data_IF_430626996676
#
_entry.id   IF_430626996676
#
_cell.length_a   1.000
_cell.length_b   1.000
_cell.length_c   1.000
_cell.angle_alpha   90.00
_cell.angle_beta   90.00
_cell.angle_gamma   90.00
#
_symmetry.space_group_name_H-M   'P 1'
#
loop_
_entity.id
_entity.type
_entity.pdbx_description
1 polymer ?
#
# COMPACT_ATOMS: atom_id res chain seq x y z
N UNK A 1 4.22 60.78 46.53
CA UNK A 1 3.76 60.36 44.99
C UNK A 1 4.51 59.40 43.84
N UNK A 2 5.51 58.77 44.39
CA UNK A 2 6.47 58.64 43.52
C UNK A 2 6.89 57.04 43.65
N UNK A 3 6.41 56.35 44.18
CA UNK A 3 6.40 54.92 44.69
C UNK A 3 4.97 54.10 44.16
N UNK A 4 4.08 54.68 43.70
CA UNK A 4 3.26 53.83 43.27
C UNK A 4 3.18 53.86 41.95
N UNK A 5 4.11 54.33 41.08
CA UNK A 5 4.35 53.95 39.71
C UNK A 5 5.08 52.72 39.29
N UNK A 6 6.36 52.81 40.01
CA UNK A 6 6.90 51.60 40.06
C UNK A 6 6.44 50.62 40.03
N UNK A 7 5.46 49.78 41.15
CA UNK A 7 5.03 48.77 41.40
C UNK A 7 3.76 48.20 40.14
N UNK A 8 3.31 49.03 39.71
CA UNK A 8 2.28 48.64 38.20
C UNK A 8 3.25 48.77 37.37
N UNK A 9 4.35 48.78 36.83
CA UNK A 9 4.85 48.57 35.61
C UNK A 9 6.03 47.36 35.90
N UNK A 10 6.44 46.62 37.17
CA UNK A 10 6.51 45.87 37.42
C UNK A 10 5.83 44.37 37.46
N UNK A 11 4.24 44.94 37.34
CA UNK A 11 3.18 43.80 37.28
C UNK A 11 2.70 43.62 36.07
N UNK A 12 2.71 44.59 35.31
CA UNK A 12 3.01 44.65 33.78
C UNK A 12 3.58 43.58 33.16
N UNK A 13 4.83 44.05 33.26
CA UNK A 13 6.11 42.95 32.51
C UNK A 13 6.00 41.54 33.47
N UNK A 14 5.13 40.79 34.61
CA UNK A 14 5.03 39.56 34.83
C UNK A 14 4.12 38.97 34.41
N UNK A 15 3.30 39.61 33.58
CA UNK A 15 2.08 38.92 33.01
C UNK A 15 2.88 38.93 31.35
N UNK A 16 3.58 39.61 30.81
CA UNK A 16 3.60 39.39 29.34
C UNK A 16 4.62 38.24 29.22
N UNK A 17 5.47 37.48 29.89
CA UNK A 17 6.44 36.44 30.13
C UNK A 17 5.16 35.29 30.25
N UNK A 18 3.96 34.94 31.07
CA UNK A 18 3.43 33.80 31.03
C UNK A 18 2.44 33.70 29.79
N UNK A 19 2.33 34.26 28.73
CA UNK A 19 1.15 33.73 27.73
C UNK A 19 2.32 33.14 26.38
N UNK A 20 3.33 33.00 26.65
CA UNK A 20 4.12 32.48 25.44
C UNK A 20 4.72 31.16 25.73
N UNK A 21 4.65 30.42 27.21
CA UNK A 21 4.72 29.35 27.69
C UNK A 21 3.18 28.08 27.40
N UNK A 22 2.39 28.08 27.17
CA UNK A 22 0.94 27.63 26.64
C UNK A 22 1.00 27.33 25.32
N UNK A 23 1.76 27.69 24.33
CA UNK A 23 2.00 27.05 23.05
C UNK A 23 3.08 25.80 22.96
N UNK A 24 3.14 24.70 23.93
CA UNK A 24 3.92 23.96 23.41
C UNK A 24 2.56 23.52 22.03
N UNK A 25 3.01 23.60 20.93
CA UNK A 25 2.68 22.41 19.84
C UNK A 25 2.94 21.26 20.97
N UNK A 26 1.57 20.36 20.32
CA UNK A 26 1.53 18.82 20.61
C UNK A 26 2.97 18.52 19.61
N UNK A 27 4.14 17.50 19.95
CA UNK A 27 4.88 16.88 19.10
C UNK A 27 4.24 16.85 17.51
N UNK A 28 4.38 17.01 16.63
CA UNK A 28 3.89 16.86 15.07
C UNK A 28 3.25 15.31 15.65
N UNK A 29 2.28 14.72 15.18
CA UNK A 29 2.07 13.40 14.87
C UNK A 29 2.85 13.09 14.20
N UNK A 30 3.36 11.69 14.73
CA UNK A 30 4.10 10.97 14.02
C UNK A 30 3.31 10.13 13.01
N UNK A 31 3.59 10.01 11.61
CA UNK A 31 2.71 9.99 10.58
C UNK A 31 2.81 8.28 10.20
N UNK A 32 1.80 7.70 10.37
CA UNK A 32 1.65 5.87 9.94
C UNK A 32 2.17 5.78 9.13
N UNK A 33 3.20 4.33 9.66
CA UNK A 33 4.34 4.06 8.43
C UNK A 33 3.98 2.86 7.72
N UNK A 34 3.60 3.15 6.15
CA UNK A 34 2.73 1.90 5.32
C UNK A 34 3.46 1.30 4.12
N UNK A 35 3.30 0.46 3.98
CA UNK A 35 3.92 -0.15 2.73
C UNK A 35 2.94 -0.56 1.94
N UNK A 36 2.80 -0.44 0.38
CA UNK A 36 1.67 -1.35 -0.30
C UNK A 36 2.28 -2.21 -1.11
N UNK A 37 1.57 -3.55 -1.38
CA UNK A 37 1.99 -4.85 -2.26
C UNK A 37 0.88 -4.37 -2.81
N UNK A 38 1.35 -4.29 -4.54
CA UNK A 38 0.46 -4.40 -5.58
C UNK A 38 0.86 -5.22 -6.60
N UNK A 39 -0.40 -5.48 -7.37
CA UNK A 39 -0.63 -6.60 -8.41
C UNK A 39 -1.00 -5.60 -9.56
N UNK A 40 -0.56 -5.73 -11.20
CA UNK A 40 -0.67 -4.92 -12.16
C UNK A 40 -2.28 -4.70 -12.76
N UNK A 41 -3.29 -4.68 -11.44
CA UNK A 41 -4.68 -4.79 -11.51
C UNK A 41 -4.82 -3.21 -12.03
N UNK A 42 -6.22 -3.29 -13.07
CA UNK A 42 -6.68 -1.49 -12.99
C UNK A 42 -7.52 -0.65 -11.29
N UNK A 43 -7.33 -1.39 -10.86
CA UNK A 43 -8.20 -0.85 -9.36
C UNK A 43 -6.87 -0.38 -8.63
N UNK A 44 -5.95 -1.41 -8.29
CA UNK A 44 -4.41 -1.11 -8.10
C UNK A 44 -3.54 0.20 -8.76
N UNK A 45 -3.86 0.45 -9.90
CA UNK A 45 -3.34 1.76 -10.62
C UNK A 45 -4.03 2.51 -10.32
N UNK A 46 -5.20 2.58 -10.20
CA UNK A 46 -5.98 3.82 -9.85
C UNK A 46 -6.39 4.35 -7.97
N UNK A 47 -6.13 2.95 -7.41
CA UNK A 47 -6.09 3.45 -5.62
C UNK A 47 -4.51 3.52 -5.34
N UNK A 48 -3.17 2.99 -6.61
CA UNK A 48 -2.12 3.75 -6.48
C UNK A 48 -2.37 5.72 -6.96
N UNK A 49 -2.64 5.86 -7.83
CA UNK A 49 -2.87 7.47 -8.30
C UNK A 49 -3.88 8.21 -7.29
N UNK A 50 -4.49 7.66 -6.21
CA UNK A 50 -4.88 8.30 -5.43
C UNK A 50 -4.33 8.11 -3.76
N UNK A 51 -3.89 7.05 -3.62
CA UNK A 51 -2.68 7.51 -2.84
C UNK A 51 -1.94 8.09 -2.73
N UNK A 52 -1.02 8.47 -3.65
CA UNK A 52 -0.12 9.52 -3.88
C UNK A 52 -0.73 10.94 -4.04
N UNK A 53 -2.00 11.09 -4.11
CA UNK A 53 -2.29 12.85 -3.68
C UNK A 53 -2.54 12.51 -1.86
N UNK A 54 -2.61 11.40 -1.34
CA UNK A 54 -2.72 11.00 0.26
C UNK A 54 -1.42 10.95 0.51
N UNK A 55 -0.44 11.41 0.15
CA UNK A 55 1.09 10.66 0.46
C UNK A 55 1.63 11.46 1.35
N UNK A 56 0.86 12.96 2.47
CA UNK A 56 0.81 13.37 2.60
C UNK A 56 0.62 13.32 4.79
N UNK A 57 -0.25 12.28 4.30
CA UNK A 57 -0.70 11.59 5.47
C UNK A 57 -0.03 10.60 6.26
N UNK A 58 0.78 9.97 5.39
CA UNK A 58 1.70 8.93 5.62
C UNK A 58 2.85 8.72 5.24
N UNK A 59 4.14 8.07 6.18
CA UNK A 59 5.73 7.41 6.27
C UNK A 59 5.78 6.71 5.12
N UNK A 60 5.75 6.92 4.01
CA UNK A 60 5.64 5.54 2.79
C UNK A 60 7.04 4.99 2.77
N UNK A 61 6.63 3.55 3.68
CA UNK A 61 7.83 2.56 3.78
C UNK A 61 8.39 1.73 2.49
N UNK A 62 7.34 1.57 1.69
CA UNK A 62 7.53 0.56 0.38
C UNK A 62 6.25 0.40 -0.20
N UNK A 63 6.73 0.34 -1.96
CA UNK A 63 5.50 0.75 -2.70
C UNK A 63 6.12 -0.90 -3.65
N UNK A 64 5.67 -1.78 -3.55
CA UNK A 64 5.93 -3.54 -4.04
C UNK A 64 5.31 -3.99 -5.00
N UNK A 65 5.60 -4.46 -6.34
CA UNK A 65 5.37 -5.29 -6.90
C UNK A 65 4.79 -6.21 -6.48
N UNK A 66 3.57 -7.23 -6.71
CA UNK A 66 2.85 -8.26 -6.40
C UNK A 66 1.79 -8.91 -7.30
N UNK A 67 1.79 -10.39 -7.11
CA UNK A 67 1.70 -11.29 -7.93
C UNK A 67 0.29 -11.58 -7.27
N UNK A 68 -0.89 -12.02 -7.63
CA UNK A 68 -2.40 -12.53 -7.18
C UNK A 68 -2.80 -13.94 -8.37
N UNK A 69 -4.25 -14.41 -7.88
CA UNK A 69 -4.68 -15.15 -8.24
C UNK A 69 -5.15 -15.02 -10.25
N UNK A 70 -4.95 -13.29 -10.21
CA UNK A 70 -5.48 -12.55 -11.17
C UNK A 70 -4.24 -12.06 -11.94
N UNK A 71 -3.02 -11.60 -11.63
CA UNK A 71 -1.83 -11.57 -12.22
C UNK A 71 -0.80 -12.52 -11.83
N UNK A 72 0.10 -12.64 -12.84
CA UNK A 72 1.58 -13.01 -12.29
C UNK A 72 2.41 -13.49 -13.28
N UNK A 73 3.29 -13.01 -13.19
CA UNK A 73 4.14 -12.50 -14.25
C UNK A 73 4.92 -14.06 -15.24
N UNK A 74 5.34 -14.94 -14.13
CA UNK A 74 6.23 -16.34 -14.72
C UNK A 74 7.72 -15.99 -14.10
N UNK A 75 8.91 -16.81 -14.43
CA UNK A 75 9.99 -16.50 -14.08
C UNK A 75 10.82 -16.16 -15.41
N UNK A 76 10.06 -16.36 -16.59
CA UNK A 76 11.15 -15.86 -17.23
C UNK A 76 11.99 -17.30 -18.17
N UNK A 77 12.10 -18.29 -17.58
CA UNK A 77 12.27 -19.62 -18.13
C UNK A 77 11.83 -20.28 -18.24
N UNK A 78 10.40 -20.45 -18.44
CA UNK A 78 9.40 -21.28 -19.13
C UNK A 78 9.12 -22.30 -18.22
N UNK A 79 9.07 -21.93 -17.07
CA UNK A 79 8.04 -22.95 -15.74
C UNK A 79 6.87 -22.72 -15.60
N UNK A 80 6.26 -23.91 -15.91
CA UNK A 80 4.91 -23.50 -15.87
C UNK A 80 4.18 -23.47 -14.51
N UNK A 81 2.94 -22.92 -13.94
CA UNK A 81 2.50 -22.94 -12.90
C UNK A 81 1.21 -23.06 -13.42
N UNK A 82 0.41 -23.56 -12.17
CA UNK A 82 -1.10 -24.18 -11.60
C UNK A 82 -1.43 -24.06 -10.48
N UNK A 83 -2.31 -23.50 -9.87
CA UNK A 83 -3.28 -23.92 -8.70
C UNK A 83 -4.51 -23.92 -8.89
N UNK A 84 -5.24 -25.01 -8.61
CA UNK A 84 -6.47 -25.28 -8.48
C UNK A 84 -7.30 -24.49 -7.98
N UNK A 85 -8.90 -23.94 -8.50
CA UNK A 85 -9.90 -22.90 -7.65
C UNK A 85 -9.37 -21.53 -8.13
N UNK A 86 -8.29 -21.43 -8.74
CA UNK A 86 -8.26 -19.89 -8.72
C UNK A 86 -9.14 -18.98 -9.98
N UNK A 87 -8.85 -18.27 -9.96
CA UNK A 87 -9.87 -17.31 -11.48
C UNK A 87 -9.59 -17.59 -12.69
N UNK A 88 -8.19 -17.94 -12.90
CA UNK A 88 -7.90 -18.76 -14.25
C UNK A 88 -8.64 -19.95 -14.75
N UNK A 89 -8.17 -20.98 -13.44
CA UNK A 89 -9.44 -22.45 -13.69
C UNK A 89 -11.21 -22.46 -13.95
N UNK A 90 -11.73 -20.80 -13.28
CA UNK A 90 -12.57 -20.29 -13.70
C UNK A 90 -13.12 -19.74 -15.00
N UNK A 91 -12.71 -19.13 -15.67
CA UNK A 91 -12.26 -18.58 -16.83
C UNK A 91 -12.21 -19.99 -17.99
N UNK A 92 -11.55 -21.10 -17.78
CA UNK A 92 -11.64 -22.24 -18.41
C UNK A 92 -9.97 -22.48 -18.69
N UNK A 93 -8.99 -21.76 -18.10
CA UNK A 93 -7.95 -22.13 -18.17
C UNK A 93 -7.61 -23.10 -17.07
N UNK A 94 -7.30 -25.11 -17.68
CA UNK A 94 -7.11 -25.44 -16.89
C UNK A 94 -5.86 -26.59 -17.05
N UNK A 95 -4.95 -25.73 -17.67
CA UNK A 95 -3.49 -26.33 -17.78
C UNK A 95 -2.45 -25.23 -17.33
N UNK A 96 -1.44 -25.54 -16.75
CA UNK A 96 -0.70 -24.89 -16.38
C UNK A 96 0.24 -23.79 -17.60
N UNK A 97 0.38 -23.01 -17.03
CA UNK A 97 0.50 -21.37 -17.88
C UNK A 97 2.18 -20.65 -17.56
N UNK A 98 2.45 -20.09 -18.42
CA UNK A 98 4.22 -19.74 -18.31
C UNK A 98 3.57 -18.28 -17.22
N UNK A 99 2.69 -17.25 -17.55
CA UNK A 99 2.40 -16.94 -16.96
C UNK A 99 0.47 -16.05 -17.00
N UNK A 100 0.28 -15.21 -16.45
CA UNK A 100 -1.49 -14.72 -16.10
C UNK A 100 -1.21 -13.32 -16.30
N UNK A 101 -1.73 -12.77 -17.50
CA UNK A 101 -2.34 -11.23 -17.04
C UNK A 101 -1.17 -10.29 -17.23
N UNK A 102 -0.07 -10.77 -16.98
CA UNK A 102 1.13 -9.43 -16.35
C UNK A 102 2.49 -9.84 -17.30
N UNK A 103 2.40 -8.84 -17.68
CA UNK A 103 3.08 -8.26 -19.08
C UNK A 103 4.77 -8.37 -18.07
N UNK A 104 5.88 -8.76 -18.86
CA UNK A 104 7.29 -8.55 -18.14
C UNK A 104 7.94 -7.67 -17.88
N UNK A 105 7.47 -6.10 -18.61
CA UNK A 105 8.10 -4.95 -18.77
C UNK A 105 6.83 -4.35 -17.38
N UNK A 106 5.97 -4.89 -17.02
CA UNK A 106 5.24 -3.97 -16.36
C UNK A 106 5.66 -2.83 -15.06
N UNK A 107 5.25 -1.48 -15.31
CA UNK A 107 5.91 -0.39 -14.76
C UNK A 107 4.96 0.58 -13.85
N UNK A 108 3.36 0.09 -13.97
CA UNK A 108 3.06 0.89 -13.64
C UNK A 108 3.38 1.44 -12.22
N UNK A 109 4.08 1.14 -10.82
CA UNK A 109 3.99 1.64 -9.84
C UNK A 109 5.16 2.86 -10.28
N UNK A 110 6.34 2.69 -10.86
CA UNK A 110 7.08 3.70 -11.49
C UNK A 110 6.57 4.53 -12.40
N UNK A 111 6.05 4.48 -13.06
CA UNK A 111 4.92 5.45 -13.99
C UNK A 111 4.27 6.12 -13.19
N UNK A 112 3.88 5.71 -12.41
CA UNK A 112 2.95 6.76 -11.67
C UNK A 112 3.30 7.84 -10.02
N UNK A 113 4.38 7.36 -10.49
CA UNK A 113 5.56 7.67 -9.43
C UNK A 113 6.44 8.92 -10.19
N UNK A 114 6.88 8.28 -11.08
CA UNK A 114 7.14 9.62 -12.61
C UNK A 114 6.61 10.34 -13.51
N UNK A 115 4.96 9.61 -12.93
CA UNK A 115 4.28 11.44 -13.70
C UNK A 115 3.88 11.93 -12.10
N UNK A 116 4.00 11.52 -10.87
CA UNK A 116 4.03 12.21 -9.56
C UNK A 116 5.15 13.09 -9.64
N UNK A 117 6.36 12.91 -10.25
CA UNK A 117 7.44 13.70 -10.40
C UNK A 117 6.58 14.85 -11.22
N UNK A 118 6.09 15.03 -12.72
CA UNK A 118 5.93 16.36 -13.30
C UNK A 118 5.12 16.96 -12.68
N UNK A 119 4.40 16.71 -11.66
CA UNK A 119 3.03 17.46 -11.18
C UNK A 119 3.90 17.55 -9.72
N UNK A 120 4.29 17.16 -8.90
CA UNK A 120 5.12 17.77 -7.42
C UNK A 120 5.22 18.87 -7.84
N UNK A 121 5.61 19.37 -7.79
CA UNK A 121 5.44 21.48 -7.59
C UNK A 121 4.49 22.19 -7.80
N UNK A 122 3.01 21.50 -8.83
CA UNK A 122 1.64 21.48 -8.00
C UNK A 122 1.63 21.35 -6.32
N UNK A 123 1.98 20.38 -6.61
CA UNK A 123 1.47 19.31 -5.14
C UNK A 123 1.88 20.05 -4.32
N UNK A 124 3.07 20.78 -4.04
CA UNK A 124 3.65 21.38 -3.01
C UNK A 124 3.31 22.51 -2.73
N UNK A 125 2.48 23.18 -3.64
CA UNK A 125 1.55 24.43 -3.54
C UNK A 125 0.32 23.71 -2.25
N UNK A 126 -0.11 22.72 -2.41
CA UNK A 126 -1.17 22.53 -1.77
C UNK A 126 -1.18 21.88 -0.69
N UNK A 127 0.24 21.10 -0.25
CA UNK A 127 0.78 20.59 1.22
C UNK A 127 2.45 20.69 1.30
N UNK A 128 3.28 21.12 2.17
CA UNK A 128 4.59 21.38 1.93
C UNK A 128 5.15 19.42 2.26
N UNK A 129 4.43 19.07 2.48
CA UNK A 129 4.75 17.24 3.31
C UNK A 129 4.70 16.50 2.32
N UNK A 130 4.37 16.68 0.82
CA UNK A 130 4.52 15.52 -0.50
C UNK A 130 5.66 15.32 -0.03
N UNK A 131 5.85 13.91 0.08
CA UNK A 131 7.15 13.26 0.15
C UNK A 131 7.76 13.71 -1.56
N UNK A 132 9.33 13.43 -1.40
CA UNK A 132 10.13 13.74 -2.86
C UNK A 132 10.08 12.43 -3.92
N UNK A 133 9.78 12.85 -5.56
CA UNK A 133 9.41 11.80 -6.41
C UNK A 133 10.63 10.98 -5.87
N UNK A 134 12.10 11.21 -5.89
CA UNK A 134 13.11 10.28 -4.98
C UNK A 134 13.15 9.57 -4.54
N UNK A 135 12.60 9.82 -3.27
CA UNK A 135 12.48 9.15 -2.22
C UNK A 135 10.83 8.32 -2.12
N UNK A 136 10.27 8.45 -2.97
CA UNK A 136 9.14 7.44 -3.47
C UNK A 136 9.90 6.69 -4.53
N UNK A 137 10.53 6.77 -5.55
CA UNK A 137 11.22 6.04 -6.74
C UNK A 137 12.28 5.31 -5.31
N UNK A 138 12.76 5.22 -4.71
CA UNK A 138 13.40 4.81 -3.77
C UNK A 138 13.06 3.57 -2.90
N UNK A 139 11.40 3.62 -2.65
CA UNK A 139 10.66 3.19 -2.04
C UNK A 139 10.36 1.89 -2.71
N UNK A 140 10.53 1.62 -4.16
CA UNK A 140 9.68 0.98 -4.69
C UNK A 140 10.62 -0.71 -5.16
N UNK A 141 9.87 -1.74 -4.80
CA UNK A 141 10.36 -3.14 -5.07
C UNK A 141 9.66 -4.01 -6.09
N UNK A 142 10.47 -4.70 -6.65
CA UNK A 142 9.50 -6.44 -6.87
C UNK A 142 9.55 -7.09 -5.70
N UNK A 143 8.82 -7.64 -5.36
CA UNK A 143 8.21 -8.66 -4.69
C UNK A 143 7.96 -10.16 -5.43
N UNK A 144 6.90 -11.29 -4.40
CA UNK A 144 6.92 -12.32 -5.26
C UNK A 144 5.87 -11.87 -6.38
N UNK A 145 6.52 -11.54 -7.58
CA UNK A 145 5.75 -11.84 -8.73
C UNK A 145 5.51 -12.75 -9.76
N UNK A 146 6.75 -13.92 -9.86
CA UNK A 146 6.34 -14.87 -10.67
C UNK A 146 5.47 -15.30 -11.05
N UNK A 147 4.90 -16.04 -9.69
CA UNK A 147 4.22 -17.26 -9.18
C UNK A 147 2.60 -16.66 -8.35
N UNK A 148 1.57 -17.11 -8.84
CA UNK A 148 0.70 -16.77 -7.29
C UNK A 148 0.97 -18.00 -6.65
N UNK A 149 0.76 -17.22 -5.36
CA UNK A 149 1.05 -17.56 -3.59
C UNK A 149 2.28 -18.33 -3.58
N UNK A 150 3.29 -18.32 -4.46
CA UNK A 150 4.65 -18.70 -4.34
C UNK A 150 5.15 -17.88 -3.46
N UNK A 151 5.59 -17.88 -2.11
CA UNK A 151 6.30 -17.13 -1.35
C UNK A 151 7.49 -18.64 -0.37
N UNK A 152 8.34 -19.11 -1.56
CA UNK A 152 9.38 -20.06 -1.05
C UNK A 152 10.69 -19.34 -1.28
N UNK A 153 10.65 -17.97 -2.08
CA UNK A 153 12.08 -17.35 -1.98
C UNK A 153 11.95 -16.07 -1.55
N UNK A 154 13.21 -15.26 -1.10
CA UNK A 154 12.96 -14.48 -1.05
C UNK A 154 13.44 -13.55 -2.25
N UNK A 155 12.51 -12.40 -1.90
CA UNK A 155 13.12 -11.05 -3.01
C UNK A 155 13.60 -9.30 -2.29
N UNK A 156 14.02 -8.55 -3.21
CA UNK A 156 13.71 -7.31 -3.39
C UNK A 156 12.71 -6.97 -2.00
N UNK A 157 11.63 -7.22 -2.73
CA UNK A 157 10.49 -6.52 -1.69
C UNK A 157 10.21 -7.13 -0.24
N UNK A 158 10.44 -8.70 -0.52
CA UNK A 158 9.71 -9.21 1.24
C UNK A 158 11.15 -9.00 2.04
N UNK A 159 12.24 -8.46 1.56
CA UNK A 159 13.79 -7.91 1.92
C UNK A 159 12.94 -6.55 3.04
N UNK A 160 12.75 -5.66 1.75
CA UNK A 160 12.15 -4.42 2.65
C UNK A 160 11.26 -4.23 3.83
N UNK A 161 10.27 -5.22 3.26
CA UNK A 161 8.93 -5.19 4.61
C UNK A 161 9.61 -6.26 5.96
N UNK A 162 10.84 -6.95 5.65
CA UNK A 162 11.31 -7.83 6.88
C UNK A 162 12.24 -6.95 7.26
N UNK A 163 12.80 -5.97 6.41
CA UNK A 163 13.90 -5.12 7.71
C UNK A 163 13.07 -3.98 8.01
N UNK A 164 11.73 -3.41 7.31
CA UNK A 164 11.03 -2.40 8.54
C UNK A 164 9.90 -3.30 9.60
N UNK A 165 9.82 -4.69 9.13
CA UNK A 165 9.13 -5.36 10.40
C UNK A 165 10.19 -5.35 12.00
N UNK A 166 11.67 -5.77 11.52
CA UNK A 166 12.94 -5.83 12.43
C UNK A 166 13.25 -4.46 12.80
N UNK A 167 12.97 -3.23 12.38
CA UNK A 167 13.45 -2.33 12.52
C UNK A 167 13.49 -1.53 14.13
N UNK A 168 14.10 -0.70 14.44
CA UNK A 168 13.65 -0.14 16.11
C UNK A 168 12.44 0.40 16.05
N UNK A 169 11.53 0.97 15.07
CA UNK A 169 10.68 1.74 15.39
C UNK A 169 9.43 0.76 15.80
N UNK A 170 8.99 0.56 16.61
CA UNK A 170 8.04 0.12 17.44
C UNK A 170 6.68 0.65 17.37
N UNK A 171 6.48 1.58 16.40
CA UNK A 171 5.40 2.00 15.85
C UNK A 171 4.49 1.41 15.04
N UNK A 172 3.17 0.87 15.05
CA UNK A 172 2.38 0.40 13.95
C UNK A 172 2.93 0.67 12.33
N UNK A 173 3.05 -0.68 11.89
CA UNK A 173 3.44 -0.56 10.67
C UNK A 173 1.65 -1.08 9.53
N UNK A 174 1.43 -0.64 8.96
CA UNK A 174 0.54 -0.73 8.10
C UNK A 174 0.81 -1.46 6.81
N UNK A 175 0.34 -2.86 6.63
CA UNK A 175 0.91 -3.43 5.33
C UNK A 175 -0.56 -3.54 4.42
N UNK A 176 -0.54 -3.04 3.37
CA UNK A 176 -1.78 -3.49 2.08
C UNK A 176 -0.97 -4.07 1.40
N UNK A 177 -2.04 -4.88 1.43
CA UNK A 177 -1.92 -6.10 0.43
C UNK A 177 -3.43 -5.47 -1.13
N UNK A 178 -3.04 -5.35 -1.92
CA UNK A 178 -3.91 -4.89 -2.67
C UNK A 178 -4.26 -6.36 -3.53
N UNK A 179 -2.82 -6.92 -3.84
CA UNK A 179 -3.18 -8.13 -4.49
C UNK A 179 -3.01 -9.67 -3.95
N UNK A 180 -2.60 -10.35 -3.98
CA UNK A 180 -1.47 -11.72 -3.23
C UNK A 180 -0.78 -11.32 -1.87
N UNK A 181 -0.90 -11.76 -0.93
CA UNK A 181 -0.10 -11.60 0.43
C UNK A 181 1.15 -12.71 0.49
N UNK A 182 1.46 -13.22 -0.81
CA UNK A 182 2.92 -14.05 -0.62
C UNK A 182 4.17 -13.12 -0.50
N UNK A 183 4.10 -12.14 -0.67
CA UNK A 183 5.69 -11.34 -0.47
C UNK A 183 5.71 -10.91 1.04
N UNK A 184 4.30 -10.28 1.47
CA UNK A 184 4.10 -10.45 3.09
C UNK A 184 4.97 -12.10 4.29
N UNK A 185 3.91 -13.14 3.18
CA UNK A 185 4.24 -14.02 3.73
C UNK A 185 5.58 -14.75 3.75
N UNK A 186 6.49 -14.28 2.74
CA UNK A 186 7.48 -14.32 2.51
C UNK A 186 8.67 -13.93 3.52
N UNK A 187 8.59 -12.27 4.06
CA UNK A 187 8.98 -11.78 5.11
C UNK A 187 8.75 -12.12 6.37
N UNK A 188 7.49 -12.42 6.44
CA UNK A 188 7.44 -13.43 7.70
C UNK A 188 8.03 -14.90 7.92
N UNK A 189 8.09 -15.62 6.81
CA UNK A 189 8.74 -16.63 6.85
C UNK A 189 10.28 -16.90 6.82
N UNK A 190 10.46 -15.90 6.12
CA UNK A 190 12.28 -15.32 6.46
C UNK A 190 12.88 -15.14 7.73
N UNK A 191 11.62 -14.13 8.64
CA UNK A 191 12.07 -14.03 9.94
C UNK A 191 12.12 -15.54 10.75
N UNK A 192 10.99 -15.83 11.09
CA UNK A 192 10.63 -17.36 11.49
C UNK A 192 12.28 -18.21 11.00
N UNK A 193 12.28 -18.45 9.75
CA UNK A 193 13.17 -19.36 9.58
C UNK A 193 15.07 -18.74 10.49
N UNK A 194 15.14 -17.79 10.21
CA UNK A 194 16.33 -17.20 11.25
C UNK A 194 16.48 -16.99 12.62
N UNK A 195 15.04 -16.87 13.19
CA UNK A 195 14.49 -16.52 14.42
C UNK A 195 14.23 -17.61 14.95
N UNK A 196 13.30 -18.48 14.82
CA UNK A 196 12.42 -19.66 15.64
C UNK A 196 13.45 -20.37 16.50
N UNK A 197 14.71 -21.03 16.22
CA UNK A 197 15.56 -21.83 17.00
C UNK A 197 16.26 -20.56 18.59
N UNK A 198 15.86 -19.60 18.16
CA UNK A 198 16.92 -18.30 19.10
C UNK A 198 15.70 -18.56 20.66
N UNK A 199 16.54 -18.18 21.46
CA UNK A 199 15.93 -18.07 22.94
C UNK A 199 15.01 -17.07 23.01
N UNK A 200 15.56 -15.91 22.78
CA UNK A 200 14.01 -15.22 22.60
C UNK A 200 12.89 -14.98 21.64
N UNK A 201 13.30 -16.41 20.87
CA UNK A 201 12.26 -15.68 19.36
C UNK A 201 10.12 -15.77 20.25
N UNK A 202 10.55 -16.27 21.40
CA UNK A 202 8.49 -16.03 21.47
C UNK A 202 8.60 -14.58 22.13
N UNK A 203 9.48 -13.44 22.58
CA UNK A 203 9.44 -12.01 22.36
C UNK A 203 9.50 -11.57 21.43
N UNK A 204 10.31 -12.07 20.53
CA UNK A 204 10.67 -11.54 19.21
C UNK A 204 8.79 -11.50 18.29
N UNK A 205 8.56 -12.31 18.36
CA UNK A 205 7.09 -13.13 17.64
C UNK A 205 6.11 -11.97 18.11
N UNK A 206 5.85 -12.10 19.77
CA UNK A 206 4.79 -11.23 20.01
C UNK A 206 5.39 -9.47 19.78
N UNK A 207 6.39 -9.21 19.68
CA UNK A 207 6.76 -7.55 19.54
C UNK A 207 6.29 -7.41 17.92
N UNK A 208 6.91 -8.40 17.10
CA UNK A 208 6.17 -8.19 15.51
C UNK A 208 4.81 -8.03 15.32
N UNK A 209 4.13 -9.15 15.70
CA UNK A 209 2.99 -9.17 15.80
C UNK A 209 1.87 -8.16 16.51
N UNK A 210 2.25 -7.62 17.23
CA UNK A 210 2.10 -6.11 17.67
C UNK A 210 1.98 -4.93 16.92
N UNK A 211 3.04 -5.01 15.93
CA UNK A 211 3.95 -4.00 15.20
C UNK A 211 2.99 -4.08 14.26
N UNK A 212 2.41 -5.44 13.30
CA UNK A 212 2.23 -5.23 11.82
C UNK A 212 1.14 -5.27 11.92
N UNK A 213 0.23 -4.74 11.49
CA UNK A 213 -1.26 -4.46 10.57
C UNK A 213 -1.34 -4.86 9.36
N UNK A 214 -2.20 -5.56 9.03
CA UNK A 214 -2.46 -6.09 8.19
C UNK A 214 -3.47 -6.00 7.30
N UNK A 215 -3.90 -5.07 5.67
CA UNK A 215 -5.17 -4.48 5.60
C UNK A 215 -5.37 -5.37 4.30
N UNK A 216 -6.32 -6.90 3.98
CA UNK A 216 -6.24 -7.16 2.95
C UNK A 216 -7.05 -6.93 2.11
N UNK A 217 -6.69 -7.04 0.39
CA UNK A 217 -8.20 -6.91 -0.65
C UNK A 217 -8.44 -8.35 -0.71
N UNK A 218 -8.84 -9.00 -0.31
CA UNK A 218 -9.26 -10.38 0.10
C UNK A 218 -8.15 -11.27 0.05
N UNK A 219 -7.95 -12.41 0.47
CA UNK A 219 -6.64 -12.98 0.54
C UNK A 219 -6.64 -13.65 -0.80
N UNK A 220 -5.95 -12.78 -2.22
CA UNK A 220 -5.86 -13.43 -3.34
C UNK A 220 -5.11 -14.43 -3.63
N UNK A 221 -4.21 -15.01 -2.96
CA UNK A 221 -3.50 -15.83 -3.45
C UNK A 221 -3.32 -17.08 -1.96
N UNK A 222 -3.97 -17.40 -1.39
CA UNK A 222 -4.54 -17.98 -0.44
C UNK A 222 -3.21 -18.61 0.68
N UNK A 223 -2.83 -17.16 0.67
CA UNK A 223 -1.03 -17.27 1.74
C UNK A 223 -1.49 -16.63 2.67
N UNK A 224 -2.64 -15.60 3.12
CA UNK A 224 -2.96 -15.50 4.65
C UNK A 224 -3.62 -16.83 4.98
N UNK A 225 -4.72 -17.27 3.90
CA UNK A 225 -5.25 -18.38 5.42
C UNK A 225 -4.30 -20.22 5.28
N UNK A 226 -3.05 -19.74 4.41
CA UNK A 226 -2.63 -21.17 4.23
C UNK A 226 -0.75 -20.59 5.59
N UNK A 227 -0.49 -19.40 5.72
CA UNK A 227 0.72 -19.58 6.15
C UNK A 227 0.47 -17.95 7.14
N UNK A 228 -0.27 -16.89 6.74
CA UNK A 228 0.16 -16.04 7.78
C UNK A 228 -0.60 -16.11 9.27
N UNK A 229 -2.15 -16.25 8.64
CA UNK A 229 -3.11 -16.82 10.01
C UNK A 229 -2.56 -17.91 10.97
N UNK A 230 -2.23 -18.77 10.57
CA UNK A 230 -1.95 -20.35 11.25
C UNK A 230 -0.48 -19.96 11.91
N UNK A 231 0.48 -19.66 10.91
CA UNK A 231 1.49 -18.76 12.12
C UNK A 231 1.89 -18.17 12.70
N UNK A 232 1.06 -17.09 12.67
CA UNK A 232 1.02 -15.61 13.00
C UNK A 232 -0.22 -14.74 13.62
N UNK A 233 -0.98 -15.88 14.64
CA UNK A 233 -2.44 -15.35 14.17
C UNK A 233 -2.84 -14.18 15.22
N UNK A 234 -1.54 -13.72 16.04
CA UNK A 234 -1.71 -12.18 17.19
C UNK A 234 -1.60 -11.25 16.24
N UNK A 235 -0.75 -11.65 14.90
CA UNK A 235 -1.21 -10.67 13.62
C UNK A 235 -2.79 -9.81 13.72
N UNK A 236 -2.30 -8.34 13.59
CA UNK A 236 -3.87 -7.73 13.41
C UNK A 236 -4.44 -7.58 12.13
N UNK A 237 -5.21 -7.99 11.52
CA UNK A 237 -6.03 -8.08 10.03
C UNK A 237 -7.11 -6.91 10.26
N UNK A 238 -7.53 -6.08 9.09
CA UNK A 238 -8.10 -4.96 9.68
C UNK A 238 -9.33 -5.49 8.72
N UNK A 239 -9.42 -5.91 8.00
CA UNK A 239 -10.74 -6.26 6.73
C UNK A 239 -10.66 -7.72 6.77
N UNK A 240 -10.84 -8.69 7.67
CA UNK A 240 -11.30 -10.27 7.67
C UNK A 240 -12.25 -10.72 6.53
N UNK A 241 -13.04 -9.91 6.47
CA UNK A 241 -14.62 -9.99 5.61
C UNK A 241 -13.93 -9.62 4.15
N UNK A 242 -13.01 -9.13 3.83
CA UNK A 242 -12.51 -8.77 2.26
C UNK A 242 -13.83 -8.07 1.32
N UNK A 243 -14.50 -6.92 2.28
CA UNK A 243 -15.94 -5.93 1.77
C UNK A 243 -15.20 -5.09 0.93
N UNK A 244 -14.26 -4.82 0.54
CA UNK A 244 -13.48 -3.87 -0.69
C UNK A 244 -13.62 -3.98 -1.96
N UNK A 245 -13.34 -5.05 -2.59
CA UNK A 245 -14.22 -5.93 -3.64
C UNK A 245 -15.43 -5.48 -3.93
N UNK A 246 -17.01 -5.05 -3.32
CA UNK A 246 -17.66 -4.64 -3.68
C UNK A 246 -17.85 -3.59 -4.15
N UNK A 247 -16.87 -2.12 -3.91
CA UNK A 247 -16.82 -0.58 -4.04
C UNK A 247 -16.05 -0.68 -5.43
N UNK A 248 -15.63 -1.77 -6.57
CA UNK A 248 -14.53 -1.57 -7.47
C UNK A 248 -15.24 -2.41 -8.29
N UNK A 249 -16.27 -3.87 -8.13
CA UNK A 249 -16.47 -4.85 -8.63
C UNK A 249 -18.01 -4.28 -9.12
N UNK A 250 -18.49 -4.83 -7.80
CA UNK A 250 -19.84 -4.93 -7.46
C UNK A 250 -20.80 -3.68 -7.12
N UNK A 251 -19.88 -2.50 -6.47
CA UNK A 251 -21.07 -1.39 -6.28
C UNK A 251 -21.54 -0.85 -8.32
N UNK A 252 -20.66 -0.79 -9.20
CA UNK A 252 -21.95 -0.49 -10.29
C UNK A 252 -23.20 -1.65 -10.37
N UNK A 253 -23.47 -2.31 -10.21
CA UNK A 253 -23.90 -3.84 -10.14
C UNK A 253 -25.67 -3.65 -9.50
N UNK A 254 -24.91 -2.88 -8.28
CA UNK A 254 -25.75 -2.85 -7.04
C UNK A 254 -26.11 -1.20 -6.76
N UNK A 255 -25.59 -0.10 -7.52
CA UNK A 255 -26.32 1.44 -7.25
C UNK A 255 -27.19 1.17 -7.75
N UNK A 256 -28.34 2.38 -7.35
CA UNK A 256 -29.47 2.67 -7.71
C UNK A 256 -28.92 3.35 -9.03
N UNK A 257 -30.15 3.59 -9.91
CA UNK A 257 -30.05 3.84 -11.55
C UNK A 257 -29.73 5.19 -11.46
N UNK A 258 -30.17 6.43 -10.70
CA UNK A 258 -29.54 6.62 -10.79
C UNK A 258 -27.86 7.84 -10.73
N UNK A 259 -27.28 6.98 -9.85
CA UNK A 259 -25.85 6.60 -9.73
C UNK A 259 -25.12 6.16 -10.38
N UNK A 260 -25.74 5.31 -11.20
CA UNK A 260 -24.73 4.36 -12.02
C UNK A 260 -23.78 4.88 -13.18
N UNK A 261 -24.51 6.20 -13.75
CA UNK A 261 -23.32 7.28 -14.10
C UNK A 261 -21.89 7.46 -13.64
N UNK A 262 -22.08 7.55 -12.43
CA UNK A 262 -20.65 7.49 -11.59
C UNK A 262 -19.75 6.34 -11.89
N UNK A 263 -20.25 5.35 -12.44
CA UNK A 263 -18.85 3.76 -12.37
C UNK A 263 -19.17 4.26 -13.89
N UNK A 264 -19.28 5.10 -14.97
CA UNK A 264 -19.03 4.97 -16.44
C UNK A 264 -17.77 5.00 -17.04
N UNK A 265 -17.30 4.87 -17.67
CA UNK A 265 -16.14 4.82 -18.09
C UNK A 265 -16.17 6.33 -19.25
N UNK A 266 -17.30 6.75 -19.60
CA UNK A 266 -17.79 7.79 -20.14
C UNK A 266 -17.51 9.35 -18.78
N UNK A 267 -17.85 8.67 -17.97
CA UNK A 267 -18.08 9.31 -16.73
C UNK A 267 -16.33 9.91 -16.08
N UNK A 268 -16.13 8.97 -15.97
CA UNK A 268 -14.58 8.92 -15.45
C UNK A 268 -13.79 9.54 -17.03
N UNK A 269 -13.98 9.38 -18.41
CA UNK A 269 -13.16 10.10 -18.84
C UNK A 269 -13.55 11.69 -18.95
N UNK A 270 -14.75 12.07 -18.87
CA UNK A 270 -14.80 13.53 -18.45
C UNK A 270 -13.80 14.28 -17.42
N UNK A 271 -14.38 13.65 -16.08
CA UNK A 271 -14.17 14.12 -14.91
C UNK A 271 -12.71 13.55 -14.01
N UNK A 272 -12.52 12.91 -14.88
CA UNK A 272 -11.12 12.23 -13.86
C UNK A 272 -10.13 11.94 -14.99
N UNK A 273 -10.44 11.71 -16.02
CA UNK A 273 -9.13 11.92 -17.44
C UNK A 273 -8.44 12.86 -17.77
N UNK A 274 -9.48 13.49 -18.48
CA UNK A 274 -9.03 15.16 -19.03
C UNK A 274 -8.71 15.61 -17.76
N UNK A 275 -8.50 16.01 -16.48
CA UNK A 275 -7.98 16.62 -15.62
C UNK A 275 -6.36 16.38 -15.21
N UNK A 276 -5.42 16.72 -16.17
CA UNK A 276 -4.26 16.61 -16.64
C UNK A 276 -3.24 15.30 -16.43
N UNK A 277 -2.24 15.37 -15.84
CA UNK A 277 -1.36 14.13 -15.86
C UNK A 277 -1.92 13.01 -15.47
N UNK A 278 -2.17 13.21 -14.09
CA UNK A 278 -2.73 11.97 -13.16
C UNK A 278 -4.03 11.23 -13.46
N UNK A 279 -5.19 12.81 -14.40
CA UNK A 279 -6.21 12.07 -14.55
C UNK A 279 -5.58 11.45 -15.61
N UNK A 280 -5.21 11.38 -16.87
CA UNK A 280 -4.32 10.77 -18.17
C UNK A 280 -4.49 9.27 -17.54
N UNK A 281 -3.34 8.90 -16.64
CA UNK A 281 -2.90 7.52 -15.87
C UNK A 281 -4.12 7.35 -15.31
N UNK A 282 -5.40 7.56 -14.89
CA UNK A 282 -6.93 6.57 -14.35
C UNK A 282 -7.38 5.42 -15.43
N UNK A 283 -7.45 4.51 -14.89
CA UNK A 283 -7.86 3.22 -15.92
C UNK A 283 -9.57 3.46 -15.78
N UNK A 284 -9.49 3.29 -17.27
CA UNK A 284 -11.22 2.26 -17.40
C UNK A 284 -11.28 1.60 -17.93
N UNK A 285 -12.58 0.78 -17.33
CA UNK A 285 -12.87 -0.92 -17.94
C UNK A 285 -13.06 -0.38 -20.00
N UNK A 286 -12.79 -1.18 -20.59
CA UNK A 286 -12.94 -0.65 -21.94
C UNK A 286 -12.27 0.61 -23.01
N UNK A 287 -11.11 1.09 -21.88
CA UNK A 287 -10.23 2.18 -22.47
C UNK A 287 -9.08 1.43 -23.72
N UNK A 288 -8.83 0.82 -24.06
CA UNK A 288 -8.18 -0.09 -24.99
C UNK A 288 -6.72 -0.30 -25.11
N UNK A 289 -6.55 0.35 -23.19
CA UNK A 289 -4.97 0.52 -22.85
C UNK A 289 -5.03 -0.99 -21.70
N UNK A 290 -5.46 -2.10 -21.73
CA UNK A 290 -5.20 -2.85 -20.80
C UNK A 290 -3.95 -3.41 -20.64
N UNK A 291 -3.76 -3.77 -18.96
CA UNK A 291 -2.17 -3.67 -18.57
C UNK A 291 -1.54 -5.37 -19.27
N UNK A 292 -2.78 -5.78 -19.04
CA UNK A 292 -2.93 -7.41 -20.17
C UNK A 292 -3.90 -7.29 -20.97
N UNK A 293 -3.71 -8.04 -21.82
CA UNK A 293 -4.71 -8.27 -22.86
C UNK A 293 -5.50 -9.40 -21.98
N UNK A 294 -7.04 -9.28 -21.91
CA UNK A 294 -7.33 -10.02 -21.23
C UNK A 294 -8.31 -10.95 -23.03
#
# INVERSE_FOLDING_TARGET
>A
MKSLKAIFLLWVMTMAVSVEAVMASNPPEKKPRIIITADPELDDNNSLIRFLLYSTDFRVEGLIYASSQFHWKGDGKGTTWYVPNREYGRVGMTQPMTSWRYVPEERFIHENVETYAKVYKNLKVHHPDYPTPEYLLSKIREGNVAFDGDFSKDTPGSELIKQCILDEDDSPLYIQAWGGASTIARALKSIEEIYSGQPNWSTLKKRISKKVVLCLSMDQDDTYARYIHPFWPEITELNPNGMQVDLTFFAPLRAKEENKVFYSPEWTQEYIRSKGLFGERYRVWGDGKQMVKD
#
